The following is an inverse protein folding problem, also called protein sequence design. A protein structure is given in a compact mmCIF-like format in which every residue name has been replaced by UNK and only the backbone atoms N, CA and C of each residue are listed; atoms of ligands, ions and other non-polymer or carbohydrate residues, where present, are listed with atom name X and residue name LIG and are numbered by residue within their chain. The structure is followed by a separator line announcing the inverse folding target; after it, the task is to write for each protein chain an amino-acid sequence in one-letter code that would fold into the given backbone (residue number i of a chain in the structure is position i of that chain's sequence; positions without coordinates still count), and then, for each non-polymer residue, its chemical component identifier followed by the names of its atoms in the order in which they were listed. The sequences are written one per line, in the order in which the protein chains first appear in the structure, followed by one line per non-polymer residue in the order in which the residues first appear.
data_IF_020997815770
#
_entry.id   IF_020997815770
#
_cell.length_a   1.000
_cell.length_b   1.000
_cell.length_c   1.000
_cell.angle_alpha   90.00
_cell.angle_beta   90.00
_cell.angle_gamma   90.00
#
_symmetry.space_group_name_H-M   'P 1'
#
loop_
_entity.id
_entity.type
_entity.pdbx_description
1 polymer ?
#
# COMPACT_ATOMS: atom_id res chain seq x y z
N UNK A 1 -22.99 -14.53 -23.45
CA UNK A 1 -22.67 -13.29 -22.76
C UNK A 1 -22.84 -13.79 -21.01
N UNK A 2 -21.55 -13.92 -20.27
CA UNK A 2 -20.91 -14.40 -18.97
C UNK A 2 -21.52 -13.53 -17.72
N UNK A 3 -23.26 -13.61 -17.28
CA UNK A 3 -23.71 -12.58 -16.50
C UNK A 3 -23.03 -12.37 -14.84
N UNK A 4 -22.25 -13.95 -15.00
CA UNK A 4 -21.29 -13.67 -13.41
C UNK A 4 -19.81 -13.09 -13.34
N UNK A 5 -19.41 -12.11 -14.76
CA UNK A 5 -18.55 -11.49 -14.55
C UNK A 5 -19.19 -10.16 -14.60
N UNK A 6 -20.26 -9.71 -14.53
CA UNK A 6 -20.61 -8.35 -14.55
C UNK A 6 -20.91 -8.04 -13.01
N UNK A 7 -20.64 -6.66 -12.63
CA UNK A 7 -20.48 -6.29 -11.32
C UNK A 7 -22.19 -5.27 -11.21
N UNK A 8 -22.28 -4.84 -11.93
CA UNK A 8 -23.79 -3.48 -11.97
C UNK A 8 -24.57 -3.99 -10.41
N UNK A 9 -24.88 -5.38 -10.34
CA UNK A 9 -25.24 -5.37 -8.53
C UNK A 9 -24.29 -5.04 -7.56
N UNK A 10 -23.04 -4.92 -7.54
CA UNK A 10 -21.86 -4.22 -6.50
C UNK A 10 -22.22 -2.95 -7.24
N UNK A 11 -22.07 -2.47 -8.33
CA UNK A 11 -22.37 -1.01 -8.56
C UNK A 11 -23.67 -0.56 -8.03
N UNK A 12 -24.58 -1.00 -8.26
CA UNK A 12 -26.01 -0.39 -8.15
C UNK A 12 -26.20 -0.59 -6.34
N UNK A 13 -25.72 -1.66 -5.57
CA UNK A 13 -26.12 -1.21 -4.26
C UNK A 13 -25.17 -0.81 -3.54
N UNK A 14 -24.22 -0.27 -4.03
CA UNK A 14 -22.90 0.30 -3.28
C UNK A 14 -22.40 1.78 -3.88
N UNK A 15 -22.88 2.74 -3.63
CA UNK A 15 -23.18 4.05 -4.11
C UNK A 15 -21.15 4.58 -3.78
N UNK A 16 -20.70 5.10 -5.20
CA UNK A 16 -19.55 6.09 -4.83
C UNK A 16 -19.85 7.58 -4.55
N UNK A 17 -18.76 7.65 -3.63
CA UNK A 17 -18.80 9.00 -2.76
C UNK A 17 -17.04 9.61 -3.32
N UNK A 18 -17.36 10.71 -4.23
CA UNK A 18 -16.36 11.70 -4.54
C UNK A 18 -15.75 12.46 -3.35
N UNK A 19 -14.76 12.02 -3.44
CA UNK A 19 -13.85 13.33 -2.08
C UNK A 19 -13.68 11.67 -1.37
N UNK A 20 -14.23 10.66 -0.69
CA UNK A 20 -14.33 9.46 0.97
C UNK A 20 -14.04 8.44 -0.54
N UNK A 21 -13.07 7.92 0.74
CA UNK A 21 -12.39 6.51 0.69
C UNK A 21 -13.24 5.42 0.78
N UNK A 22 -14.59 4.80 0.29
CA UNK A 22 -15.59 4.07 0.60
C UNK A 22 -14.67 2.76 0.39
N UNK A 23 -14.77 2.08 1.63
CA UNK A 23 -14.18 0.65 1.96
C UNK A 23 -15.07 -0.10 2.69
N UNK A 24 -14.60 -1.30 2.68
CA UNK A 24 -15.53 -2.79 3.48
C UNK A 24 -14.32 -4.19 3.23
N UNK A 25 -14.50 -4.51 4.22
CA UNK A 25 -14.35 -5.95 4.01
C UNK A 25 -15.46 -7.46 3.95
N UNK A 26 -14.77 -8.12 2.94
CA UNK A 26 -16.02 -9.11 2.47
C UNK A 26 -15.35 -10.09 2.62
N UNK A 27 -16.07 -11.71 2.85
CA UNK A 27 -15.50 -12.91 2.74
C UNK A 27 -15.40 -13.25 1.04
N UNK A 28 -14.43 -13.50 0.78
CA UNK A 28 -14.17 -14.23 -0.89
C UNK A 28 -15.15 -15.79 -0.75
N UNK A 29 -15.07 -16.25 -2.17
CA UNK A 29 -15.85 -17.67 -2.15
C UNK A 29 -14.70 -18.93 -1.56
N UNK A 30 -13.56 -18.54 -1.20
CA UNK A 30 -12.51 -19.65 -0.40
C UNK A 30 -12.70 -19.45 0.84
N UNK A 31 -13.57 -18.02 1.76
CA UNK A 31 -13.50 -18.29 2.84
C UNK A 31 -12.49 -16.96 3.66
N UNK A 32 -11.66 -16.59 2.57
CA UNK A 32 -10.78 -15.61 3.34
C UNK A 32 -11.16 -14.24 2.86
N UNK A 33 -10.89 -13.05 3.94
CA UNK A 33 -11.20 -12.01 4.24
C UNK A 33 -10.73 -11.25 3.37
N UNK A 34 -11.09 -10.38 2.24
CA UNK A 34 -10.50 -9.19 1.53
C UNK A 34 -11.26 -8.26 1.68
N UNK A 35 -10.33 -7.30 1.49
CA UNK A 35 -10.63 -5.66 0.94
C UNK A 35 -11.17 -4.96 -0.15
N UNK A 36 -12.44 -4.66 0.12
CA UNK A 36 -12.92 -4.01 -1.10
C UNK A 36 -13.01 -2.33 -0.92
N UNK A 37 -12.40 -1.59 -2.47
CA UNK A 37 -12.69 -0.21 -2.14
C UNK A 37 -13.78 0.75 -3.55
N UNK A 38 -14.54 1.16 -3.51
CA UNK A 38 -15.14 1.64 -4.12
C UNK A 38 -14.62 3.18 -4.98
N UNK A 39 -13.88 2.64 -6.23
CA UNK A 39 -13.97 3.96 -6.90
C UNK A 39 -15.25 4.22 -8.87
N UNK A 40 -14.89 4.95 -8.74
CA UNK A 40 -16.15 6.03 -9.41
C UNK A 40 -16.51 5.02 -10.45
N UNK A 41 -16.06 4.45 -11.58
CA UNK A 41 -16.34 3.32 -12.16
C UNK A 41 -16.06 1.71 -12.18
N UNK A 42 -16.13 1.25 -10.92
CA UNK A 42 -15.80 0.01 -10.57
C UNK A 42 -15.37 -0.23 -9.09
N UNK A 43 -14.79 -1.62 -8.45
CA UNK A 43 -14.48 -1.85 -7.63
C UNK A 43 -12.90 -2.18 -7.74
N UNK A 44 -12.17 -1.79 -6.78
CA UNK A 44 -10.78 -2.51 -6.16
C UNK A 44 -11.20 -4.10 -5.21
N UNK A 45 -10.61 -4.97 -5.29
CA UNK A 45 -10.90 -6.29 -4.47
C UNK A 45 -9.39 -5.82 -4.35
N UNK A 46 -8.76 -6.33 -2.88
CA UNK A 46 -7.39 -6.52 -2.26
C UNK A 46 -7.79 -7.40 -1.12
N UNK A 47 -6.06 -8.36 -1.21
CA UNK A 47 -5.93 -8.84 -0.17
C UNK A 47 -5.66 -8.10 0.93
N UNK A 48 -5.96 -8.73 2.07
CA UNK A 48 -5.63 -7.93 3.73
C UNK A 48 -3.84 -8.26 3.63
N UNK A 49 -3.28 -9.21 3.41
CA UNK A 49 -2.22 -9.86 3.83
C UNK A 49 -1.11 -10.19 2.65
N UNK A 50 0.20 -10.11 2.87
CA UNK A 50 0.90 -10.08 1.51
C UNK A 50 0.55 -9.10 0.77
N UNK A 51 1.11 -9.08 -1.04
CA UNK A 51 0.52 -7.94 -1.55
C UNK A 51 -0.92 -7.96 -2.27
N UNK A 52 -0.89 -6.84 -2.06
CA UNK A 52 -2.50 -6.47 -2.69
C UNK A 52 -3.23 -6.60 -3.79
N UNK A 53 -2.84 -7.26 -4.89
CA UNK A 53 -3.02 -8.11 -5.78
C UNK A 53 -3.29 -9.30 -6.01
N UNK A 54 -2.98 -10.30 -4.84
CA UNK A 54 -2.70 -11.55 -4.18
C UNK A 54 -1.71 -12.39 -5.02
N UNK A 55 -1.16 -11.61 -5.92
CA UNK A 55 0.46 -12.26 -6.77
C UNK A 55 1.58 -12.42 -5.49
N UNK A 56 2.10 -13.33 -6.22
CA UNK A 56 3.31 -14.43 -5.53
C UNK A 56 4.78 -13.42 -6.53
N UNK A 57 5.36 -12.79 -6.73
CA UNK A 57 6.25 -12.64 -7.90
C UNK A 57 7.20 -13.43 -7.53
N UNK A 58 7.63 -14.06 -8.56
CA UNK A 58 8.97 -15.58 -8.34
C UNK A 58 8.77 -15.97 -7.13
N UNK A 59 7.51 -16.51 -6.63
CA UNK A 59 7.08 -17.36 -5.32
C UNK A 59 7.57 -16.24 -4.07
N UNK A 60 7.85 -14.68 -4.02
CA UNK A 60 8.22 -13.93 -2.99
C UNK A 60 7.02 -13.36 -2.52
N UNK A 61 6.69 -13.04 -1.65
CA UNK A 61 5.21 -12.32 -0.83
C UNK A 61 4.96 -10.76 -1.31
N UNK A 62 6.40 -9.88 -1.42
CA UNK A 62 6.16 -8.40 -2.38
C UNK A 62 7.09 -8.52 -3.89
N UNK A 63 7.02 -7.85 -4.71
CA UNK A 63 8.05 -7.60 -5.10
C UNK A 63 9.62 -7.08 -4.87
N UNK A 64 8.93 -6.22 -4.15
CA UNK A 64 10.27 -5.73 -3.40
C UNK A 64 11.35 -6.90 -2.24
N UNK A 65 10.32 -8.17 -1.73
CA UNK A 65 10.80 -8.56 -1.33
C UNK A 65 11.79 -9.97 -2.48
N UNK A 66 11.06 -10.18 -3.52
CA UNK A 66 11.79 -10.74 -4.56
C UNK A 66 13.46 -9.91 -4.99
N UNK A 67 13.19 -8.38 -5.45
CA UNK A 67 13.92 -7.36 -5.81
C UNK A 67 15.74 -7.36 -4.78
N UNK A 68 15.13 -7.42 -3.26
CA UNK A 68 16.14 -7.87 -2.32
C UNK A 68 16.61 -9.02 -2.41
N UNK A 69 16.13 -10.02 -2.86
CA UNK A 69 17.19 -11.28 -3.10
C UNK A 69 18.12 -11.14 -4.36
N UNK A 70 17.51 -10.64 -5.62
CA UNK A 70 17.87 -10.41 -7.08
C UNK A 70 19.31 -9.31 -6.53
N UNK A 71 19.11 -8.34 -5.49
CA UNK A 71 20.05 -7.05 -5.38
C UNK A 71 21.08 -7.62 -4.51
N UNK A 72 21.01 -8.72 -3.62
CA UNK A 72 21.65 -9.84 -2.91
C UNK A 72 23.09 -10.66 -3.72
N UNK A 73 22.39 -10.85 -4.73
CA UNK A 73 23.00 -11.43 -5.87
C UNK A 73 24.20 -11.12 -6.85
N UNK A 74 23.41 -9.54 -7.12
CA UNK A 74 24.07 -8.82 -8.73
C UNK A 74 25.33 -8.05 -7.18
N UNK A 75 25.00 -7.72 -6.43
CA UNK A 75 25.71 -6.42 -5.32
C UNK A 75 25.93 -5.29 -5.91
N UNK A 76 26.65 -4.68 -5.22
CA UNK A 76 27.08 -3.05 -5.76
C UNK A 76 26.59 -2.58 -6.68
N UNK A 77 26.41 -3.32 -7.59
CA UNK A 77 26.38 -2.92 -9.16
C UNK A 77 24.97 -3.28 -9.51
N UNK A 78 23.64 -3.97 -8.59
CA UNK A 78 22.51 -3.92 -8.88
C UNK A 78 21.62 -2.59 -9.20
N UNK A 79 21.41 -2.40 -10.86
CA UNK A 79 20.49 -1.31 -11.27
C UNK A 79 18.72 -1.67 -11.44
N UNK A 80 17.25 -1.01 -11.12
CA UNK A 80 16.54 -1.53 -11.72
C UNK A 80 16.69 -1.45 -13.41
N UNK A 81 16.09 -2.98 -13.65
CA UNK A 81 15.68 -2.30 -15.33
C UNK A 81 14.22 -2.12 -15.41
N UNK A 82 14.06 -1.62 -16.76
CA UNK A 82 12.82 -0.88 -17.10
C UNK A 82 12.10 -2.08 -16.66
N UNK A 83 11.55 -3.47 -16.52
CA UNK A 83 10.64 -3.80 -16.11
C UNK A 83 10.73 -3.84 -14.61
N UNK A 84 11.58 -3.84 -14.22
CA UNK A 84 11.10 -3.97 -12.30
C UNK A 84 10.70 -2.39 -11.75
N UNK A 85 11.16 -1.52 -12.59
CA UNK A 85 10.47 -0.29 -12.44
C UNK A 85 9.18 -0.35 -12.83
N UNK A 86 8.28 -0.57 -13.74
CA UNK A 86 7.41 -0.74 -13.73
C UNK A 86 6.49 -1.90 -12.86
N UNK A 87 7.29 -2.75 -12.27
CA UNK A 87 6.55 -3.62 -11.11
C UNK A 87 6.90 -2.93 -9.62
N UNK A 88 7.96 -1.75 -9.71
CA UNK A 88 7.60 -0.90 -8.20
C UNK A 88 6.72 -0.40 -8.34
N UNK A 89 6.86 0.49 -9.14
CA UNK A 89 5.54 1.44 -9.88
C UNK A 89 4.10 1.19 -9.45
N UNK A 90 3.84 -0.36 -9.88
CA UNK A 90 2.56 -0.98 -9.61
C UNK A 90 2.59 -1.12 -7.69
N UNK A 91 3.59 -1.82 -7.80
CA UNK A 91 3.44 -1.93 -6.08
C UNK A 91 2.97 -0.73 -5.13
N UNK A 92 3.64 0.27 -5.56
CA UNK A 92 3.64 1.47 -5.23
C UNK A 92 1.77 1.78 -4.50
N UNK A 93 1.55 1.77 -5.85
CA UNK A 93 -0.10 2.14 -6.51
C UNK A 93 -0.75 1.09 -5.19
N UNK A 94 -0.37 -0.08 -5.76
CA UNK A 94 -1.41 -1.24 -4.80
C UNK A 94 -1.08 -0.77 -3.57
N UNK A 95 -0.13 -0.60 -2.87
CA UNK A 95 -0.04 -0.56 -1.45
C UNK A 95 -0.63 0.81 -0.91
N UNK A 96 -0.64 2.11 -1.87
CA UNK A 96 -1.35 3.16 -1.48
C UNK A 96 -2.80 3.18 -1.38
N UNK A 97 -3.62 2.09 -2.22
CA UNK A 97 -4.98 2.05 -2.41
C UNK A 97 -5.19 1.16 -0.98
N UNK A 98 -4.44 0.08 -0.72
CA UNK A 98 -4.86 -0.67 0.47
C UNK A 98 -4.32 0.12 2.05
N UNK A 99 -3.60 0.84 2.12
CA UNK A 99 -3.20 2.17 3.10
C UNK A 99 -4.11 3.03 3.23
N UNK A 100 -4.81 3.67 2.14
CA UNK A 100 -5.97 4.51 2.70
C UNK A 100 -7.40 3.73 3.26
N UNK A 101 -8.04 2.76 2.31
CA UNK A 101 -8.80 1.85 2.88
C UNK A 101 -8.98 1.29 4.31
N UNK A 102 -7.20 1.18 4.48
CA UNK A 102 -6.88 1.18 6.52
C UNK A 102 -7.52 2.44 7.14
N UNK A 103 -6.91 3.07 6.99
CA UNK A 103 -7.39 4.52 7.26
C UNK A 103 -8.76 4.55 7.22
N UNK A 104 -9.36 4.51 5.94
CA UNK A 104 -10.81 4.81 6.17
C UNK A 104 -11.81 3.88 7.41
N UNK A 105 -10.86 2.78 7.78
CA UNK A 105 -11.57 1.70 8.94
C UNK A 105 -11.12 1.79 9.30
N UNK A 106 -10.58 2.71 10.13
CA UNK A 106 -9.34 2.20 11.24
C UNK A 106 -8.30 1.59 11.50
N UNK A 107 -8.20 0.74 10.67
CA UNK A 107 -7.09 -0.58 10.47
C UNK A 107 -5.85 0.15 11.15
N UNK A 108 -5.03 1.04 12.29
CA UNK A 108 -4.57 1.96 11.78
C UNK A 108 -3.41 1.20 11.96
N UNK A 109 -3.27 -0.08 12.76
CA UNK A 109 -1.88 -1.17 12.71
C UNK A 109 -1.72 -1.24 11.42
N UNK A 110 -2.47 -1.76 10.74
CA UNK A 110 -2.21 -2.57 9.04
C UNK A 110 -2.09 -0.94 7.96
N UNK A 111 -2.29 0.45 8.40
CA UNK A 111 -1.93 1.51 7.97
C UNK A 111 -0.52 1.66 8.15
N UNK A 112 -0.07 1.76 9.19
CA UNK A 112 1.35 1.69 9.25
C UNK A 112 2.06 1.22 8.76
N UNK A 113 1.91 -0.54 9.00
CA UNK A 113 2.78 -1.25 8.08
C UNK A 113 2.86 -1.36 6.68
N UNK A 114 1.45 -1.12 6.26
CA UNK A 114 1.46 -0.55 4.46
C UNK A 114 2.30 0.43 4.40
N UNK A 115 2.39 1.86 4.91
CA UNK A 115 3.51 3.06 4.88
C UNK A 115 5.37 2.61 5.15
N UNK A 116 5.36 1.86 6.05
CA UNK A 116 6.78 0.96 6.35
C UNK A 116 7.00 0.59 4.90
N UNK A 117 6.52 -0.88 4.79
CA UNK A 117 6.40 -1.30 3.52
C UNK A 117 6.98 -0.42 2.56
N UNK A 118 6.13 0.30 2.36
CA UNK A 118 6.39 1.77 1.12
C UNK A 118 7.87 2.30 1.25
N UNK A 119 8.08 2.69 2.46
CA UNK A 119 9.06 3.86 2.78
C UNK A 119 10.27 2.94 2.60
N UNK A 120 10.14 1.52 3.11
CA UNK A 120 11.53 1.08 2.72
C UNK A 120 11.79 0.69 1.46
N UNK A 121 10.56 0.22 0.57
CA UNK A 121 10.69 0.11 -0.81
C UNK A 121 11.23 1.73 -1.82
N UNK A 122 11.07 2.85 -1.26
CA UNK A 122 11.14 3.93 -1.83
C UNK A 122 12.47 3.98 -1.27
N UNK A 123 13.41 3.29 -0.39
CA UNK A 123 14.43 3.56 0.07
C UNK A 123 15.69 2.69 -0.63
N UNK A 124 15.34 1.31 -0.87
CA UNK A 124 15.22 1.00 -2.15
C UNK A 124 15.51 1.31 -3.74
N UNK A 125 13.89 2.12 -4.27
CA UNK A 125 13.82 2.86 -5.54
C UNK A 125 15.19 3.82 -5.59
N UNK A 126 15.44 4.58 -4.44
CA UNK A 126 16.33 5.73 -4.46
C UNK A 126 17.92 5.25 -4.99
N UNK A 127 18.25 3.71 -4.14
CA UNK A 127 19.40 3.54 -4.33
C UNK A 127 19.81 2.72 -5.37
N UNK A 128 18.98 1.73 -6.21
CA UNK A 128 19.14 1.03 -7.40
C UNK A 128 18.28 1.92 -8.27
N UNK A 129 17.71 2.94 -8.36
CA UNK A 129 16.75 3.46 -9.45
C UNK A 129 18.01 3.60 -11.06
N UNK A 130 17.60 3.51 -12.20
CA UNK A 130 18.14 4.11 -13.41
C UNK A 130 18.62 4.95 -13.66
N UNK A 131 17.55 5.82 -13.37
CA UNK A 131 18.04 7.61 -13.38
C UNK A 131 17.66 8.59 -12.37
N UNK A 132 17.88 9.88 -12.24
CA UNK A 132 17.64 10.63 -10.77
C UNK A 132 16.01 11.23 -11.79
N UNK A 133 15.58 11.24 -12.96
CA UNK A 133 14.28 11.61 -12.86
C UNK A 133 13.35 10.39 -12.82
N UNK A 134 13.00 8.82 -12.81
CA UNK A 134 12.55 8.19 -12.42
C UNK A 134 13.22 8.08 -10.91
N UNK A 135 13.76 8.33 -9.81
CA UNK A 135 13.91 8.29 -8.64
C UNK A 135 13.11 9.56 -7.86
N UNK A 136 13.00 10.62 -8.43
CA UNK A 136 12.22 12.03 -7.98
C UNK A 136 11.28 11.74 -8.57
N UNK A 137 10.89 11.08 -8.87
CA UNK A 137 9.22 11.24 -9.67
C UNK A 137 8.56 9.95 -8.74
N UNK A 138 9.19 9.51 -7.54
CA UNK A 138 8.60 8.55 -6.46
C UNK A 138 9.10 9.73 -5.06
N UNK A 139 10.16 10.09 -4.77
CA UNK A 139 10.52 10.43 -3.87
C UNK A 139 9.52 11.90 -2.93
N UNK A 140 9.13 12.46 -4.63
CA UNK A 140 8.41 13.89 -4.41
C UNK A 140 7.01 12.90 -3.51
N UNK A 141 6.57 12.03 -3.67
CA UNK A 141 5.61 10.87 -2.63
C UNK A 141 5.70 11.02 -1.29
N UNK A 142 7.23 11.07 -1.06
CA UNK A 142 7.75 10.52 0.56
C UNK A 142 7.37 11.02 1.44
N UNK A 143 6.67 12.57 1.60
CA UNK A 143 6.23 13.06 2.65
C UNK A 143 4.79 12.86 3.05
N UNK A 144 4.21 12.27 1.96
CA UNK A 144 2.49 12.17 1.96
C UNK A 144 2.74 10.89 2.79
N UNK A 145 3.71 9.95 2.29
CA UNK A 145 3.73 8.67 3.40
C UNK A 145 4.26 8.46 4.14
N UNK A 146 5.15 9.29 4.65
CA UNK A 146 5.53 9.68 6.12
C UNK A 146 4.50 10.33 6.80
N UNK A 147 3.72 10.88 6.39
CA UNK A 147 2.44 11.99 6.78
C UNK A 147 1.23 10.44 7.44
N UNK A 148 1.06 9.34 6.68
CA UNK A 148 0.48 8.70 6.69
C UNK A 148 0.84 7.54 7.65
N UNK A 149 1.91 7.21 7.53
CA UNK A 149 3.09 6.44 8.97
C UNK A 149 2.56 6.68 9.98
N UNK A 150 2.66 8.46 10.03
CA UNK A 150 2.72 9.12 11.96
C UNK A 150 1.84 9.26 12.22
N UNK A 151 0.86 9.47 10.84
CA UNK A 151 -1.03 9.74 11.66
C UNK A 151 -1.40 8.28 12.15
N UNK A 152 -0.95 7.08 11.40
CA UNK A 152 -1.80 5.80 11.66
C UNK A 152 -0.67 5.15 12.79
N UNK A 153 0.26 5.80 13.20
CA UNK A 153 1.18 5.00 14.35
C UNK A 153 0.47 6.11 15.78
N UNK A 154 0.30 7.12 15.14
CA UNK A 154 -0.48 8.06 16.46
C UNK A 154 -2.36 7.98 16.59
N UNK A 155 -2.95 7.50 15.61
CA UNK A 155 -4.24 7.07 15.98
C UNK A 155 -3.88 5.37 16.59
N UNK A 156 -2.75 4.74 16.55
CA UNK A 156 -3.32 3.24 16.96
C UNK A 156 -2.51 3.46 18.38
N UNK A 157 -1.43 4.26 18.60
CA UNK A 157 -1.40 4.87 19.59
C UNK A 157 -2.79 5.26 20.37
N UNK A 158 -3.26 6.33 19.75
CA UNK A 158 -4.48 6.69 20.89
C UNK A 158 -5.70 5.93 21.32
N UNK A 159 -5.82 4.70 20.01
CA UNK A 159 -6.63 3.67 20.78
C UNK A 159 -6.23 2.84 21.71
N UNK A 160 -4.84 2.47 21.74
CA UNK A 160 -4.78 1.61 22.83
C UNK A 160 -3.68 2.00 24.07
N UNK A 161 -2.99 3.39 24.01
CA UNK A 161 -2.33 3.96 25.28
C UNK A 161 -2.51 5.28 25.64
N UNK A 162 -4.04 5.54 24.84
CA UNK A 162 -4.50 7.15 25.17
C UNK A 162 -3.44 8.29 24.84
N UNK A 163 -4.02 9.35 24.45
CA UNK A 163 -3.64 11.05 24.30
C UNK A 163 -2.51 11.19 24.23
N UNK A 164 -1.62 10.77 25.67
CA UNK A 164 -0.07 10.73 25.81
C UNK A 164 0.91 9.89 24.83
N UNK A 165 0.60 8.69 24.30
CA UNK A 165 1.36 8.10 23.64
C UNK A 165 1.11 8.42 22.16
N UNK A 166 0.16 8.93 21.79
CA UNK A 166 0.18 9.32 20.92
C UNK A 166 0.51 10.57 20.12
N UNK A 167 0.65 11.27 21.19
CA UNK A 167 1.63 13.06 21.00
C UNK A 167 3.59 12.67 20.85
N UNK A 168 3.38 11.03 21.52
CA UNK A 168 4.71 10.83 21.28
C UNK A 168 5.50 10.34 19.83
N UNK A 169 4.25 9.84 19.28
CA UNK A 169 4.54 9.30 18.26
C UNK A 169 4.79 10.71 17.22
N UNK A 170 3.69 11.57 17.31
CA UNK A 170 3.69 12.64 16.50
C UNK A 170 5.12 13.51 16.78
N UNK A 171 5.63 13.58 18.09
CA UNK A 171 6.75 14.21 18.01
C UNK A 171 7.98 13.71 17.67
N UNK A 172 7.84 12.35 18.11
CA UNK A 172 8.95 11.17 16.72
C UNK A 172 8.92 11.63 15.68
N UNK A 173 7.24 11.79 14.72
CA UNK A 173 7.59 11.76 13.62
C UNK A 173 8.19 12.73 13.22
N UNK A 174 7.84 14.08 13.19
CA UNK A 174 8.14 15.45 13.40
C UNK A 174 9.71 15.65 13.26
N UNK A 175 10.28 14.43 14.09
CA UNK A 175 12.33 14.61 14.71
C UNK A 175 12.77 14.07 13.56
N UNK A 176 12.24 13.03 12.56
CA UNK A 176 12.85 12.43 11.23
C UNK A 176 12.82 12.54 10.35
#
# INVERSE_FOLDING_TARGET
MEPDKNIDGILQTWAYEPGNVVARFVEGDDGREVLQMRIEMGVLQMEVDGRPDGQRPYGAETYFDYLLSESLRDGDSFVLSEAQCEEVDREFVQFYHRRICWLALREFRKAKLDAEHTLELMEFAALHGPDEDWILSHEQYRPYVMFHQVKASALAALDEGGAETAIVEIEDGIRR
#
